data_IF_191266021880
#
_entry.id   IF_191266021880
#
_cell.length_a   1.000
_cell.length_b   1.000
_cell.length_c   1.000
_cell.angle_alpha   90.00
_cell.angle_beta   90.00
_cell.angle_gamma   90.00
#
_symmetry.space_group_name_H-M   'P 1'
#
loop_
_entity.id
_entity.type
_entity.pdbx_description
1 polymer ?
#
# COMPACT_ATOMS: atom_id res chain seq x y z
N UNK A 1 7.38 33.04 55.56
CA UNK A 1 8.50 32.16 54.87
C UNK A 1 8.25 32.03 53.33
N UNK A 2 9.05 32.45 52.93
CA UNK A 2 9.18 32.19 51.41
C UNK A 2 9.92 31.24 50.63
N UNK A 3 10.05 30.48 50.25
CA UNK A 3 10.50 29.08 49.76
C UNK A 3 10.09 29.13 47.76
N UNK A 4 10.90 29.83 47.11
CA UNK A 4 11.06 29.98 46.03
C UNK A 4 11.46 28.66 45.18
N UNK A 5 10.90 28.21 44.27
CA UNK A 5 11.73 27.72 43.36
C UNK A 5 11.14 27.99 41.77
N UNK A 6 12.27 29.06 41.55
CA UNK A 6 12.24 28.95 40.07
C UNK A 6 13.18 27.92 39.70
N UNK A 7 13.36 28.19 38.01
CA UNK A 7 14.09 27.47 36.98
C UNK A 7 13.56 25.72 36.59
N UNK A 8 13.16 25.94 35.29
CA UNK A 8 13.50 26.43 34.72
C UNK A 8 12.95 26.31 33.15
N UNK A 9 12.98 26.86 31.86
CA UNK A 9 13.31 27.08 30.21
C UNK A 9 11.94 26.32 29.72
N UNK A 10 11.21 27.80 29.54
CA UNK A 10 10.33 27.28 28.17
C UNK A 10 11.09 26.87 27.42
N UNK A 11 10.83 26.21 26.72
CA UNK A 11 10.63 25.37 25.39
C UNK A 11 10.48 26.67 24.22
N UNK A 12 11.23 27.58 23.56
CA UNK A 12 11.32 27.90 22.58
C UNK A 12 11.06 27.47 21.56
N UNK A 13 10.07 26.96 20.72
CA UNK A 13 10.03 26.36 19.63
C UNK A 13 9.78 27.21 18.45
N UNK A 14 11.68 27.07 18.10
CA UNK A 14 11.50 28.30 16.80
C UNK A 14 12.49 27.24 15.50
N UNK A 15 12.31 27.37 15.12
CA UNK A 15 12.93 26.87 13.12
C UNK A 15 12.40 25.32 12.62
N UNK A 16 11.83 24.42 11.86
CA UNK A 16 12.20 25.74 10.82
C UNK A 16 11.19 25.21 9.35
N UNK A 17 10.92 25.81 8.82
CA UNK A 17 10.67 25.89 7.32
C UNK A 17 10.90 24.72 6.59
N UNK A 18 10.18 24.22 6.04
CA UNK A 18 10.45 23.40 4.81
C UNK A 18 8.79 22.43 4.50
N UNK A 19 8.27 23.10 4.23
CA UNK A 19 7.12 22.36 3.09
C UNK A 19 7.16 21.91 2.01
N UNK A 20 8.05 21.04 1.95
CA UNK A 20 8.44 20.17 1.15
C UNK A 20 8.42 18.60 1.16
N UNK A 21 8.76 17.99 2.17
CA UNK A 21 9.10 16.39 2.69
C UNK A 21 7.52 16.15 2.82
N UNK A 22 6.63 16.27 3.39
CA UNK A 22 5.23 16.00 3.69
C UNK A 22 4.57 15.05 2.31
N UNK A 23 5.01 15.10 1.04
CA UNK A 23 4.73 15.03 -0.07
C UNK A 23 5.30 13.55 -0.39
N UNK A 24 6.79 13.72 -0.24
CA UNK A 24 7.90 12.50 -0.36
C UNK A 24 7.77 11.31 0.43
N UNK A 25 7.38 11.86 1.61
CA UNK A 25 7.16 10.73 2.76
C UNK A 25 5.31 10.27 2.14
N UNK A 26 4.22 10.89 2.12
CA UNK A 26 3.18 10.36 1.26
C UNK A 26 3.48 9.78 -0.02
N UNK A 27 4.28 9.96 -0.88
CA UNK A 27 4.56 9.27 -1.63
C UNK A 27 5.42 8.14 -1.79
N UNK A 28 6.38 8.02 -0.62
CA UNK A 28 7.36 7.07 -0.28
C UNK A 28 5.79 5.73 0.44
N UNK A 29 5.34 6.36 1.16
CA UNK A 29 4.09 5.36 1.85
C UNK A 29 3.17 5.05 0.74
N UNK A 30 2.85 5.58 -0.16
CA UNK A 30 1.59 5.38 -1.83
C UNK A 30 2.90 4.19 -2.04
N UNK A 31 3.64 3.89 -2.53
CA UNK A 31 4.65 3.49 -3.65
C UNK A 31 4.68 1.81 -2.56
N UNK A 32 5.23 2.04 -0.95
CA UNK A 32 5.20 0.53 -0.71
C UNK A 32 4.17 0.02 0.11
N UNK A 33 2.68 0.25 -0.13
CA UNK A 33 1.53 0.16 0.21
C UNK A 33 1.24 -0.86 -1.33
N UNK A 34 1.45 -0.13 -2.46
CA UNK A 34 1.41 -0.71 -4.04
C UNK A 34 2.16 -1.81 -3.55
N UNK A 35 3.65 -1.72 -3.30
CA UNK A 35 4.25 -2.98 -3.32
C UNK A 35 4.01 -4.14 -2.47
N UNK A 36 3.45 -3.78 -1.31
CA UNK A 36 2.89 -4.65 -0.32
C UNK A 36 1.60 -5.07 -1.22
N UNK A 37 0.41 -4.59 -1.56
CA UNK A 37 -0.35 -5.11 -2.16
C UNK A 37 0.06 -6.10 -3.26
N UNK A 38 1.31 -6.05 -4.26
CA UNK A 38 1.56 -6.85 -5.21
C UNK A 38 2.05 -8.14 -4.31
N UNK A 39 2.92 -7.94 -3.19
CA UNK A 39 3.81 -9.32 -2.60
C UNK A 39 2.13 -9.88 -2.31
N UNK A 40 1.18 -9.61 -1.61
CA UNK A 40 -0.13 -10.01 -0.93
C UNK A 40 -1.22 -10.55 -2.46
N UNK A 41 -1.24 -10.01 -3.29
CA UNK A 41 -1.41 -10.67 -4.96
C UNK A 41 -0.97 -11.62 -5.45
N UNK A 42 0.24 -11.74 -5.23
CA UNK A 42 1.66 -12.95 -5.75
C UNK A 42 1.16 -13.50 -4.60
N UNK A 43 1.21 -13.66 -3.35
CA UNK A 43 0.84 -15.17 -2.58
C UNK A 43 -0.38 -15.28 -3.13
N UNK A 44 -1.35 -15.22 -3.23
CA UNK A 44 -3.26 -15.23 -3.60
C UNK A 44 -2.99 -16.38 -5.05
N UNK A 45 -2.01 -15.34 -5.41
CA UNK A 45 -2.19 -16.50 -7.27
C UNK A 45 -0.73 -17.11 -7.18
N UNK A 46 -0.14 -17.58 -6.24
CA UNK A 46 1.09 -18.91 -6.21
C UNK A 46 -0.24 -20.11 -6.55
N UNK A 47 -1.33 -20.07 -5.83
CA UNK A 47 -2.22 -21.28 -5.84
C UNK A 47 -3.22 -21.97 -6.88
N UNK A 48 -2.28 -21.63 -8.03
CA UNK A 48 -3.39 -21.58 -9.10
C UNK A 48 -4.27 -22.58 -9.10
N UNK A 49 -5.62 -22.29 -8.81
CA UNK A 49 -6.61 -23.36 -8.70
C UNK A 49 -7.30 -23.35 -10.52
N UNK A 50 -7.00 -23.95 -11.67
CA UNK A 50 -7.74 -24.13 -12.84
C UNK A 50 -9.43 -24.27 -13.12
N UNK A 51 -9.71 -24.87 -11.74
CA UNK A 51 -11.26 -25.54 -11.61
C UNK A 51 -11.95 -24.10 -11.05
N UNK A 52 -11.29 -23.08 -10.44
CA UNK A 52 -11.98 -22.30 -9.66
C UNK A 52 -11.78 -21.12 -11.11
N UNK A 53 -10.65 -20.87 -11.38
CA UNK A 53 -10.28 -19.34 -11.73
C UNK A 53 -9.05 -19.89 -13.01
N UNK A 54 -10.12 -20.85 -13.90
CA UNK A 54 -9.25 -21.06 -15.19
C UNK A 54 -8.14 -19.78 -16.09
N UNK A 55 -9.02 -18.95 -16.00
CA UNK A 55 -8.60 -17.84 -16.77
C UNK A 55 -7.31 -17.16 -15.98
N UNK A 56 -7.03 -16.78 -14.96
CA UNK A 56 -6.28 -16.31 -13.95
C UNK A 56 -5.20 -17.17 -14.17
N UNK A 57 -5.09 -18.52 -14.37
CA UNK A 57 -4.09 -19.16 -14.45
C UNK A 57 -3.41 -18.98 -15.90
N UNK A 58 -4.63 -19.06 -16.88
CA UNK A 58 -4.00 -18.62 -18.24
C UNK A 58 -3.32 -17.68 -18.44
N UNK A 59 -3.62 -16.49 -17.63
CA UNK A 59 -3.08 -15.34 -17.75
C UNK A 59 -1.83 -14.94 -16.98
N UNK A 60 -1.69 -15.54 -16.07
CA UNK A 60 -0.41 -15.94 -14.91
C UNK A 60 0.49 -17.22 -15.92
N UNK A 61 0.47 -17.52 -16.92
CA UNK A 61 1.21 -18.67 -18.11
C UNK A 61 2.02 -17.46 -18.28
N UNK A 62 2.06 -15.77 -18.73
CA UNK A 62 2.81 -15.17 -19.62
C UNK A 62 3.16 -14.04 -18.72
N UNK A 63 4.35 -13.55 -18.56
CA UNK A 63 4.55 -12.05 -17.72
C UNK A 63 3.75 -11.11 -18.43
N UNK A 64 3.53 -10.39 -19.64
CA UNK A 64 2.16 -9.56 -19.58
C UNK A 64 1.08 -10.11 -19.33
N UNK A 65 0.36 -11.04 -19.13
CA UNK A 65 -0.89 -11.57 -18.93
C UNK A 65 -0.86 -11.42 -17.01
N UNK A 66 -0.09 -11.64 -16.47
CA UNK A 66 0.69 -11.61 -15.09
C UNK A 66 0.48 -9.90 -14.78
N UNK A 67 1.07 -8.78 -15.64
CA UNK A 67 1.42 -7.72 -15.40
C UNK A 67 -0.42 -6.78 -15.46
N UNK A 68 -1.02 -7.53 -16.70
CA UNK A 68 -2.35 -7.12 -16.72
C UNK A 68 -3.51 -7.66 -15.46
N UNK A 69 -3.14 -8.57 -15.03
CA UNK A 69 -3.99 -9.50 -13.71
C UNK A 69 -3.66 -8.64 -12.47
N UNK A 70 -2.15 -8.28 -12.42
CA UNK A 70 -1.94 -7.19 -11.04
C UNK A 70 -2.36 -5.91 -11.48
N UNK A 71 -2.48 -5.25 -12.39
CA UNK A 71 -3.25 -3.78 -12.31
C UNK A 71 -4.82 -3.96 -12.25
N UNK A 72 -5.18 -5.07 -12.90
CA UNK A 72 -6.57 -5.49 -12.58
C UNK A 72 -7.02 -5.54 -11.31
N UNK A 73 -6.40 -6.49 -10.42
CA UNK A 73 -6.77 -6.37 -9.15
C UNK A 73 -6.40 -5.54 -8.05
N UNK A 74 -5.43 -4.50 -8.27
CA UNK A 74 -5.19 -3.46 -7.74
C UNK A 74 -6.41 -2.01 -8.19
N UNK A 75 -6.81 -2.29 -9.64
CA UNK A 75 -7.97 -1.48 -10.13
C UNK A 75 -9.36 -1.32 -8.93
N UNK A 76 -9.50 -2.98 -9.05
CA UNK A 76 -10.73 -3.63 -8.06
C UNK A 76 -10.53 -3.17 -6.94
N UNK A 77 -9.45 -3.36 -5.88
CA UNK A 77 -9.33 -3.22 -4.87
C UNK A 77 -9.06 -1.84 -4.15
N UNK A 78 -8.74 -0.73 -5.00
CA UNK A 78 -8.34 0.52 -5.01
C UNK A 78 -9.42 1.27 -5.25
N UNK A 79 -10.17 0.90 -6.07
CA UNK A 79 -11.26 1.88 -6.47
C UNK A 79 -12.73 1.36 -6.50
N UNK A 80 -12.66 0.16 -5.85
CA UNK A 80 -14.28 -0.77 -5.33
C UNK A 80 -14.22 -1.35 -3.84
N UNK A 81 -12.77 -0.71 -3.53
CA UNK A 81 -12.53 -1.24 -1.80
C UNK A 81 -12.67 -2.93 -2.00
N UNK A 82 -12.78 -4.09 -2.62
CA UNK A 82 -12.78 -5.48 -2.87
C UNK A 82 -11.65 -5.72 -2.32
N UNK A 83 -11.73 -7.16 -1.18
CA UNK A 83 -10.63 -7.98 -1.50
C UNK A 83 -10.24 -8.39 -2.45
N UNK A 84 -8.81 -8.84 -2.01
CA UNK A 84 -7.92 -9.64 -3.33
C UNK A 84 -8.50 -10.74 -3.71
N UNK A 85 -8.75 -11.52 -2.83
CA UNK A 85 -9.48 -12.92 -3.18
C UNK A 85 -11.20 -12.63 -4.13
N UNK A 86 -11.61 -12.06 -4.28
CA UNK A 86 -12.93 -11.80 -4.37
C UNK A 86 -13.10 -10.80 -6.26
N UNK A 87 -11.49 -9.88 -5.84
CA UNK A 87 -11.56 -9.32 -7.35
C UNK A 87 -10.76 -10.42 -8.17
N UNK A 88 -10.18 -11.59 -8.21
CA UNK A 88 -9.71 -12.52 -8.55
C UNK A 88 -10.64 -12.97 -9.24
N UNK A 89 -11.62 -13.44 -8.30
CA UNK A 89 -12.78 -14.41 -8.66
C UNK A 89 -13.38 -13.66 -9.88
N UNK A 90 -13.61 -11.94 -9.72
CA UNK A 90 -13.94 -11.33 -10.90
C UNK A 90 -13.23 -11.88 -12.59
N UNK A 91 -12.24 -12.03 -12.66
CA UNK A 91 -11.38 -12.30 -13.77
C UNK A 91 -11.49 -13.30 -14.54
#
# INVERSE_FOLDING_TARGET
MISNYLLGNGIHYNKSKTDTNTNLQAMANENNQIEELKQLINGELKDCNRFLWPKVCEMQSTDKGRAKLEDMIIRYVAEEGMQIGSAIALI
#
